data_IF_942221505915
#
_entry.id   IF_942221505915
#
_cell.length_a   1.000
_cell.length_b   1.000
_cell.length_c   1.000
_cell.angle_alpha   90.00
_cell.angle_beta   90.00
_cell.angle_gamma   90.00
#
_symmetry.space_group_name_H-M   'P 1'
#
loop_
_entity.id
_entity.type
_entity.pdbx_description
1 polymer ?
#
# COMPACT_ATOMS: atom_id res chain seq x y z
N UNK A 1 33.18 13.39 10.68
CA UNK A 1 33.54 11.89 10.99
C UNK A 1 32.09 11.41 10.01
N UNK A 2 30.94 11.74 10.19
CA UNK A 2 30.19 10.65 9.50
C UNK A 2 29.70 11.77 8.24
N UNK A 3 30.52 12.84 8.22
CA UNK A 3 30.09 13.53 6.82
C UNK A 3 30.82 12.99 5.41
N UNK A 4 31.86 11.97 5.83
CA UNK A 4 32.38 11.33 4.46
C UNK A 4 32.73 10.09 4.00
N UNK A 5 31.88 9.56 5.00
CA UNK A 5 31.03 8.06 4.78
C UNK A 5 29.97 7.94 4.51
N UNK A 6 29.62 8.42 2.93
CA UNK A 6 27.99 7.97 2.47
C UNK A 6 27.65 6.25 3.19
N UNK A 7 28.33 5.72 3.16
CA UNK A 7 27.69 4.01 3.52
C UNK A 7 26.93 3.92 4.83
N UNK A 8 27.76 4.58 5.66
CA UNK A 8 27.34 5.08 7.43
C UNK A 8 26.00 5.95 7.20
N UNK A 9 26.32 6.88 6.90
CA UNK A 9 25.42 8.14 6.61
C UNK A 9 24.17 7.32 6.24
N UNK A 10 24.29 6.61 4.96
CA UNK A 10 22.83 6.06 4.26
C UNK A 10 22.30 4.93 5.94
N UNK A 11 23.46 3.94 6.26
CA UNK A 11 22.55 3.51 7.27
C UNK A 11 21.92 4.36 8.40
N UNK A 12 22.40 5.44 8.72
CA UNK A 12 21.65 6.36 9.64
C UNK A 12 20.92 6.68 9.47
N UNK A 13 20.78 7.36 8.17
CA UNK A 13 19.27 7.64 7.50
C UNK A 13 18.12 7.10 7.82
N UNK A 14 18.50 5.46 7.27
CA UNK A 14 17.74 4.39 7.21
C UNK A 14 17.18 4.21 8.37
N UNK A 15 17.67 4.37 9.42
CA UNK A 15 17.52 3.97 10.70
C UNK A 15 16.55 5.21 11.54
N UNK A 16 16.76 6.26 10.86
CA UNK A 16 15.72 7.64 11.17
C UNK A 16 14.83 7.64 10.86
N UNK A 17 14.02 6.72 9.94
CA UNK A 17 12.98 6.68 9.35
C UNK A 17 12.11 5.90 9.99
N UNK A 18 12.42 5.22 11.24
CA UNK A 18 11.92 4.26 12.46
C UNK A 18 11.39 5.04 13.78
N UNK A 19 11.76 6.41 13.76
CA UNK A 19 11.81 7.49 15.04
C UNK A 19 10.27 7.50 15.16
N UNK A 20 9.86 7.69 16.16
CA UNK A 20 8.19 7.98 17.04
C UNK A 20 8.15 10.15 17.16
N UNK A 21 7.20 10.14 17.78
CA UNK A 21 6.46 11.22 17.65
C UNK A 21 7.31 11.95 19.24
N UNK A 22 8.22 13.10 19.20
CA UNK A 22 8.77 13.88 20.23
C UNK A 22 10.19 13.19 20.44
N UNK A 23 10.94 12.66 19.53
CA UNK A 23 12.16 12.52 19.00
C UNK A 23 12.74 13.93 18.17
N UNK A 24 12.91 14.73 18.82
CA UNK A 24 13.50 16.50 17.54
C UNK A 24 14.53 15.41 17.36
N UNK A 25 15.70 15.25 18.26
CA UNK A 25 17.64 15.01 17.68
C UNK A 25 17.25 13.98 16.38
N UNK A 26 15.92 13.06 15.85
CA UNK A 26 15.97 12.12 15.15
C UNK A 26 15.69 13.09 13.82
N UNK A 27 14.77 14.00 13.93
CA UNK A 27 14.26 14.74 13.02
C UNK A 27 15.09 15.92 12.44
N UNK A 28 16.33 16.38 13.65
CA UNK A 28 17.35 17.22 13.37
C UNK A 28 18.46 16.64 12.49
N UNK A 29 18.88 14.99 12.99
CA UNK A 29 19.34 14.09 12.61
C UNK A 29 19.21 13.54 10.67
N UNK A 30 17.49 13.48 10.69
CA UNK A 30 17.02 13.03 9.33
C UNK A 30 17.18 14.38 8.19
N UNK A 31 16.91 15.47 8.49
CA UNK A 31 17.52 16.70 7.78
C UNK A 31 18.92 17.28 7.63
N UNK A 32 19.96 16.57 8.53
CA UNK A 32 21.49 16.63 8.76
C UNK A 32 21.62 15.50 7.37
N UNK A 33 21.21 14.39 7.77
CA UNK A 33 21.66 13.22 6.94
C UNK A 33 21.05 12.71 5.71
N UNK A 34 19.72 13.56 5.13
CA UNK A 34 19.19 14.09 3.82
C UNK A 34 20.33 14.96 2.83
N UNK A 35 20.48 16.11 3.85
CA UNK A 35 21.13 16.92 3.14
C UNK A 35 22.79 16.55 2.68
N UNK A 36 23.45 16.16 3.38
CA UNK A 36 24.65 15.38 3.31
C UNK A 36 24.17 14.21 1.58
N UNK A 37 23.96 13.23 2.03
CA UNK A 37 23.38 12.40 1.48
C UNK A 37 23.13 12.79 -0.16
N UNK A 38 22.41 14.10 -0.42
CA UNK A 38 21.75 14.90 -1.24
C UNK A 38 23.78 14.91 -2.46
N UNK A 39 23.92 15.65 -1.21
CA UNK A 39 25.33 16.66 -1.86
C UNK A 39 26.45 15.82 -2.11
N UNK A 40 26.29 14.58 -1.40
CA UNK A 40 27.30 13.20 -1.63
C UNK A 40 27.09 12.52 -3.26
N UNK A 41 25.54 12.43 -3.48
CA UNK A 41 25.21 11.62 -4.50
C UNK A 41 25.98 11.83 -5.67
N UNK A 42 26.34 12.92 -6.43
CA UNK A 42 27.15 13.06 -8.03
C UNK A 42 28.65 12.36 -7.68
N UNK A 43 29.00 12.68 -6.61
CA UNK A 43 30.37 12.03 -6.32
C UNK A 43 30.43 10.40 -5.90
N UNK A 44 29.26 9.93 -5.74
CA UNK A 44 29.24 8.42 -5.40
C UNK A 44 29.46 7.25 -6.56
N UNK A 45 30.58 6.56 -7.00
CA UNK A 45 30.10 5.57 -7.78
C UNK A 45 28.90 4.31 -7.21
N UNK A 46 28.75 3.93 -8.50
CA UNK A 46 28.15 2.31 -8.29
C UNK A 46 28.48 1.17 -7.80
N UNK A 47 27.74 0.89 -6.91
CA UNK A 47 26.59 0.24 -6.63
C UNK A 47 26.04 1.27 -5.73
N UNK A 48 26.88 2.33 -5.08
CA UNK A 48 26.24 2.83 -3.54
C UNK A 48 25.23 4.06 -3.91
N UNK A 49 25.60 4.75 -5.27
CA UNK A 49 25.31 5.84 -5.84
C UNK A 49 23.90 5.77 -5.94
N UNK A 50 23.68 4.74 -6.64
CA UNK A 50 22.11 3.71 -6.89
C UNK A 50 21.52 3.58 -5.70
N UNK A 51 21.98 3.07 -4.70
CA UNK A 51 21.31 2.91 -3.62
C UNK A 51 21.15 3.84 -2.48
N UNK A 52 21.91 5.02 -2.59
CA UNK A 52 21.41 6.49 -1.85
C UNK A 52 20.23 6.92 -2.40
N UNK A 53 20.28 7.08 -4.18
CA UNK A 53 19.55 7.54 -4.67
C UNK A 53 17.94 6.79 -4.33
N UNK A 54 18.02 5.27 -4.38
CA UNK A 54 16.70 4.73 -3.77
C UNK A 54 15.78 5.13 -2.52
N UNK A 55 16.92 5.49 -1.66
CA UNK A 55 16.52 5.10 0.11
C UNK A 55 16.13 6.98 0.00
N UNK A 56 16.95 7.76 -0.87
CA UNK A 56 16.38 9.22 -0.84
C UNK A 56 15.08 9.42 -1.74
N UNK A 57 14.82 8.29 -2.19
CA UNK A 57 13.19 9.06 -3.24
C UNK A 57 12.00 7.25 -1.88
N UNK A 58 12.62 6.53 -1.85
CA UNK A 58 11.57 5.59 -1.08
C UNK A 58 12.67 5.45 0.09
N UNK A 59 12.66 5.55 1.43
CA UNK A 59 13.30 4.66 2.10
C UNK A 59 12.48 3.42 2.62
N UNK A 60 13.75 2.81 2.47
CA UNK A 60 13.73 0.95 3.06
C UNK A 60 11.99 0.92 4.02
N UNK A 61 11.81 1.68 5.27
CA UNK A 61 11.17 1.01 5.97
C UNK A 61 9.81 1.84 5.23
N UNK A 62 9.52 2.63 4.16
CA UNK A 62 8.79 2.59 3.46
C UNK A 62 8.01 2.38 2.50
N UNK A 63 8.72 1.34 1.80
CA UNK A 63 9.25 0.65 0.74
C UNK A 63 8.31 -0.56 0.35
N UNK A 64 7.89 -0.93 -0.29
CA UNK A 64 7.31 -2.22 -0.54
C UNK A 64 8.02 -3.04 -0.32
N UNK A 65 8.24 -4.68 0.23
CA UNK A 65 9.18 -5.54 0.80
C UNK A 65 9.86 -6.26 -0.83
N UNK A 66 8.62 -6.40 -1.28
CA UNK A 66 8.87 -7.17 -2.84
C UNK A 66 9.74 -6.61 -3.44
N UNK A 67 9.25 -4.86 -3.91
CA UNK A 67 9.65 -4.21 -4.96
C UNK A 67 11.52 -3.88 -4.74
N UNK A 68 11.24 -3.59 -3.17
CA UNK A 68 12.90 -3.02 -2.77
C UNK A 68 13.69 -4.71 -2.63
N UNK A 69 13.69 -5.81 -2.95
CA UNK A 69 14.05 -7.03 -3.17
C UNK A 69 14.56 -6.59 -4.31
N UNK A 70 13.70 -6.41 -5.53
CA UNK A 70 13.37 -6.75 -6.95
C UNK A 70 14.88 -5.69 -7.08
N UNK A 71 14.99 -4.25 -6.77
CA UNK A 71 15.82 -3.31 -6.68
C UNK A 71 17.46 -4.01 -6.14
N UNK A 72 17.06 -3.85 -4.79
CA UNK A 72 18.50 -4.62 -4.30
C UNK A 72 18.97 -5.81 -4.82
N UNK A 73 18.59 -6.74 -5.47
CA UNK A 73 19.55 -8.49 -6.19
C UNK A 73 20.16 -7.27 -6.91
N UNK A 74 19.82 -6.58 -7.92
CA UNK A 74 20.49 -5.70 -8.63
C UNK A 74 21.58 -4.74 -8.47
N UNK A 75 21.38 -4.66 -6.67
CA UNK A 75 22.56 -3.99 -5.73
C UNK A 75 23.84 -4.59 -5.69
N UNK A 76 23.08 -5.46 -4.77
CA UNK A 76 23.96 -6.54 -4.54
C UNK A 76 24.71 -7.48 -5.35
N UNK A 77 24.18 -7.86 -6.46
CA UNK A 77 24.93 -8.39 -7.60
C UNK A 77 26.60 -7.62 -8.00
N UNK A 78 25.76 -6.66 -8.13
CA UNK A 78 27.42 -5.50 -8.40
C UNK A 78 28.04 -5.06 -7.31
N UNK A 79 27.55 -5.73 -5.83
CA UNK A 79 28.69 -5.83 -5.17
C UNK A 79 30.02 -6.46 -4.68
N UNK A 80 31.49 -6.28 -4.73
CA UNK A 80 32.25 -6.61 -4.92
C UNK A 80 32.73 -7.79 -3.88
N UNK A 81 31.88 -7.59 -2.40
CA UNK A 81 32.51 -8.41 -1.02
C UNK A 81 30.71 -9.00 -1.56
N UNK A 82 29.92 -9.22 -2.36
CA UNK A 82 28.50 -10.48 -2.06
C UNK A 82 29.02 -11.35 -1.57
N UNK A 83 28.33 -11.82 -0.99
CA UNK A 83 27.71 -13.59 -0.93
C UNK A 83 27.04 -14.22 -2.09
N UNK A 84 28.02 -15.18 -2.80
CA UNK A 84 27.43 -15.41 -4.32
C UNK A 84 26.11 -16.50 -4.01
N UNK A 85 26.32 -17.37 -2.80
CA UNK A 85 25.07 -18.19 -2.74
C UNK A 85 24.22 -17.63 -1.99
N UNK A 86 24.01 -16.34 -1.41
CA UNK A 86 23.00 -15.29 -1.10
C UNK A 86 22.32 -15.00 -2.21
N UNK A 87 23.19 -14.24 -3.01
CA UNK A 87 22.49 -13.57 -4.51
C UNK A 87 21.91 -15.05 -4.89
N UNK A 88 22.30 -16.07 -5.14
CA UNK A 88 21.67 -17.01 -5.98
C UNK A 88 20.47 -17.66 -5.47
N UNK A 89 20.26 -17.79 -4.23
CA UNK A 89 19.21 -17.72 -3.50
C UNK A 89 17.97 -16.95 -3.59
N UNK A 90 18.86 -15.41 -3.47
CA UNK A 90 17.53 -14.41 -3.95
C UNK A 90 17.20 -14.60 -5.05
N UNK A 91 17.75 -15.09 -6.20
CA UNK A 91 17.20 -14.97 -7.59
C UNK A 91 16.35 -16.00 -8.04
N UNK A 92 17.05 -17.42 -7.06
CA UNK A 92 15.91 -18.46 -7.50
C UNK A 92 14.61 -18.19 -6.03
N UNK A 93 14.58 -17.89 -5.24
CA UNK A 93 13.46 -17.18 -4.47
C UNK A 93 12.48 -16.00 -5.00
N UNK A 94 13.22 -15.55 -5.56
CA UNK A 94 12.19 -14.20 -6.22
C UNK A 94 11.28 -15.06 -7.24
N UNK A 95 12.15 -15.95 -8.42
CA UNK A 95 11.57 -16.20 -9.95
C UNK A 95 10.50 -17.30 -9.01
N UNK A 96 10.77 -18.32 -8.23
CA UNK A 96 10.06 -18.94 -7.82
C UNK A 96 8.24 -18.28 -6.96
N UNK A 97 8.42 -17.09 -6.23
CA UNK A 97 7.69 -16.29 -5.72
C UNK A 97 7.15 -15.89 -7.25
N UNK A 98 7.56 -15.40 -7.93
CA UNK A 98 6.76 -14.43 -8.83
C UNK A 98 5.91 -15.64 -9.91
N UNK A 99 6.42 -16.65 -10.06
CA UNK A 99 5.79 -17.31 -10.76
C UNK A 99 4.32 -17.94 -10.19
N UNK A 100 4.11 -18.06 -9.09
CA UNK A 100 3.11 -18.45 -7.54
C UNK A 100 2.14 -17.22 -8.05
N UNK A 101 2.56 -16.06 -8.06
CA UNK A 101 2.12 -14.61 -8.25
C UNK A 101 1.26 -14.53 -9.72
N UNK A 102 2.34 -15.15 -11.42
CA UNK A 102 1.54 -15.00 -12.03
C UNK A 102 0.63 -16.45 -12.04
N UNK A 103 0.72 -17.39 -11.81
CA UNK A 103 -0.38 -18.44 -11.60
C UNK A 103 -2.13 -17.47 -10.84
N UNK A 104 -1.82 -16.95 -9.54
CA UNK A 104 -2.62 -16.76 -9.12
C UNK A 104 -3.45 -15.52 -9.61
N UNK A 105 -2.81 -13.97 -10.50
CA UNK A 105 -3.03 -13.44 -11.31
C UNK A 105 -3.74 -13.68 -12.88
N UNK A 106 -3.19 -14.49 -13.21
CA UNK A 106 -4.39 -15.82 -14.05
C UNK A 106 -4.94 -16.06 -13.81
N UNK A 107 -5.71 -17.14 -12.73
CA UNK A 107 -6.53 -17.35 -12.14
C UNK A 107 -8.05 -16.48 -11.85
N UNK A 108 -7.48 -15.39 -11.57
CA UNK A 108 -8.40 -14.40 -11.02
C UNK A 108 -8.65 -13.41 -12.34
N UNK A 109 -7.40 -13.33 -13.52
CA UNK A 109 -8.02 -12.77 -14.51
C UNK A 109 -9.04 -13.59 -15.68
N UNK A 110 -8.89 -14.78 -15.17
CA UNK A 110 -10.09 -15.80 -15.90
C UNK A 110 -11.86 -15.62 -15.16
N UNK A 111 -11.22 -15.62 -13.76
CA UNK A 111 -12.27 -15.06 -12.79
C UNK A 111 -12.97 -13.64 -13.34
N UNK A 112 -12.47 -12.62 -13.45
CA UNK A 112 -12.55 -11.29 -13.91
C UNK A 112 -13.58 -11.05 -14.72
N UNK A 113 -12.79 -11.78 -16.09
CA UNK A 113 -13.17 -12.25 -17.49
C UNK A 113 -14.76 -12.89 -17.58
N UNK A 114 -14.92 -13.66 -16.64
CA UNK A 114 -16.05 -14.63 -16.65
C UNK A 114 -17.25 -13.71 -16.16
N UNK A 115 -17.06 -13.08 -15.09
CA UNK A 115 -18.33 -11.92 -14.61
C UNK A 115 -18.33 -11.25 -15.61
N UNK A 116 -17.67 -10.64 -16.25
CA UNK A 116 -17.65 -9.84 -17.90
C UNK A 116 -18.33 -8.69 -17.31
N UNK A 117 -17.81 -7.70 -15.91
CA UNK A 117 -18.31 -6.47 -15.78
C UNK A 117 -18.18 -5.13 -16.56
N UNK A 118 -16.82 -5.65 -17.35
CA UNK A 118 -16.49 -4.38 -18.26
C UNK A 118 -17.43 -4.21 -19.65
N UNK A 119 -18.05 -5.50 -20.12
CA UNK A 119 -19.11 -5.39 -20.81
C UNK A 119 -20.78 -5.06 -20.32
N UNK A 120 -20.96 -4.97 -19.04
CA UNK A 120 -22.27 -4.55 -17.99
C UNK A 120 -21.98 -3.40 -17.82
N UNK A 121 -20.70 -2.98 -17.50
CA UNK A 121 -20.37 -1.18 -16.74
C UNK A 121 -19.36 -1.13 -17.21
N UNK A 122 -20.04 -0.50 -18.73
CA UNK A 122 -18.62 0.40 -19.55
C UNK A 122 -17.89 1.04 -19.37
N UNK A 123 -18.93 2.01 -17.76
CA UNK A 123 -17.79 3.36 -17.09
C UNK A 123 -16.77 2.85 -16.05
N UNK A 124 -16.98 1.21 -15.74
CA UNK A 124 -15.73 0.93 -14.68
C UNK A 124 -14.96 0.95 -14.97
N UNK A 125 -14.01 1.35 -14.09
CA UNK A 125 -12.58 1.23 -14.50
C UNK A 125 -11.32 -0.30 -14.24
N UNK A 126 -11.24 -1.24 -15.50
CA UNK A 126 -10.64 -2.10 -15.52
C UNK A 126 -8.99 -2.16 -14.59
N UNK A 127 -9.57 -2.12 -13.02
CA UNK A 127 -8.37 -2.05 -12.62
C UNK A 127 -7.30 -3.32 -12.00
N UNK A 128 -7.64 -4.64 -12.03
CA UNK A 128 -7.71 -5.67 -11.85
C UNK A 128 -6.08 -5.99 -11.50
N UNK A 129 -5.38 -5.32 -12.85
CA UNK A 129 -3.81 -5.68 -12.26
C UNK A 129 -3.09 -5.03 -10.92
N UNK A 130 -3.71 -3.81 -11.23
CA UNK A 130 -3.11 -2.77 -9.81
C UNK A 130 -3.90 -2.89 -8.68
N UNK A 131 -4.77 -3.99 -8.44
CA UNK A 131 -5.56 -4.20 -7.41
C UNK A 131 -4.60 -5.65 -7.02
N UNK A 132 -4.47 -6.50 -7.65
CA UNK A 132 -3.96 -7.73 -7.14
C UNK A 132 -2.39 -7.38 -6.49
N UNK A 133 -1.72 -5.89 -7.24
CA UNK A 133 -0.26 -5.12 -7.12
C UNK A 133 -0.50 -4.59 -6.02
N UNK A 134 -1.33 -3.78 -5.39
CA UNK A 134 -1.60 -3.74 -4.18
C UNK A 134 -1.57 -4.59 -3.03
N UNK A 135 -2.15 -5.78 -3.45
CA UNK A 135 -2.15 -6.72 -2.51
C UNK A 135 -1.23 -7.55 -2.17
N UNK A 136 0.06 -7.68 -2.98
CA UNK A 136 1.45 -8.17 -2.87
C UNK A 136 2.20 -7.03 -2.19
N UNK A 137 1.72 -6.09 -1.75
CA UNK A 137 2.19 -5.22 -0.92
C UNK A 137 1.91 -5.38 0.58
N UNK A 138 1.14 -6.11 1.05
CA UNK A 138 0.24 -7.21 1.92
C UNK A 138 0.72 -7.72 2.71
N UNK A 139 0.87 -8.74 1.55
CA UNK A 139 1.30 -9.78 1.63
C UNK A 139 1.91 -10.86 0.91
N UNK A 140 2.97 -11.23 0.57
CA UNK A 140 3.43 -11.56 -0.84
C UNK A 140 4.50 -13.37 -0.96
N UNK A 141 4.45 -13.62 0.77
CA UNK A 141 4.67 -14.85 1.32
C UNK A 141 3.73 -16.24 0.66
N UNK A 142 4.73 -17.39 0.16
CA UNK A 142 3.67 -18.48 -0.27
C UNK A 142 2.36 -18.31 0.62
N UNK A 143 2.46 -18.72 1.64
CA UNK A 143 1.53 -18.91 2.84
C UNK A 143 -0.16 -18.16 2.60
N UNK A 144 0.19 -17.43 2.11
CA UNK A 144 -0.64 -16.38 1.97
C UNK A 144 -1.41 -16.46 0.34
N UNK A 145 -1.24 -17.44 -0.33
CA UNK A 145 -2.41 -17.49 -1.51
C UNK A 145 -3.20 -17.50 -1.68
N UNK A 146 -4.12 -18.09 -0.75
CA UNK A 146 -5.47 -17.95 -0.72
C UNK A 146 -5.98 -16.46 -0.34
N UNK A 147 -5.77 -15.73 0.61
CA UNK A 147 -5.93 -14.38 1.18
C UNK A 147 -5.54 -13.26 0.03
N UNK A 148 -4.56 -13.92 -1.08
CA UNK A 148 -4.22 -12.56 -2.21
C UNK A 148 -5.46 -12.71 -3.00
N UNK A 149 -5.85 -13.69 -3.68
CA UNK A 149 -6.71 -14.26 -4.30
C UNK A 149 -7.80 -13.84 -4.03
N UNK A 150 -8.23 -14.20 -3.02
CA UNK A 150 -9.89 -13.42 -1.88
C UNK A 150 -9.72 -12.18 -2.43
N UNK A 151 -8.66 -11.50 -1.49
CA UNK A 151 -8.44 -9.91 -1.19
C UNK A 151 -9.11 -9.35 -2.71
N UNK A 152 -8.01 -9.68 -3.30
CA UNK A 152 -7.98 -8.53 -4.33
C UNK A 152 -9.47 -8.84 -5.89
N UNK A 153 -9.86 -9.99 -5.40
CA UNK A 153 -11.53 -10.23 -5.65
C UNK A 153 -12.23 -8.72 -5.70
N UNK A 154 -12.42 -9.00 -4.13
CA UNK A 154 -13.18 -8.09 -2.86
C UNK A 154 -12.79 -6.35 -3.55
N UNK A 155 -11.28 -6.44 -3.35
CA UNK A 155 -10.93 -4.86 -3.87
C UNK A 155 -11.44 -4.91 -5.38
N UNK A 156 -11.41 -5.73 -6.48
CA UNK A 156 -11.26 -5.12 -7.93
C UNK A 156 -13.10 -5.18 -7.96
N UNK A 157 -13.97 -5.71 -6.92
CA UNK A 157 -15.39 -5.40 -6.73
C UNK A 157 -15.60 -4.04 -6.35
N UNK A 158 -14.75 -3.56 -5.32
CA UNK A 158 -14.90 -2.43 -4.39
C UNK A 158 -14.66 -1.15 -5.34
N UNK A 159 -13.28 -1.77 -6.33
CA UNK A 159 -13.01 -0.18 -7.28
C UNK A 159 -14.44 0.20 -8.17
N UNK A 160 -14.73 -1.15 -8.47
CA UNK A 160 -16.33 -1.09 -9.67
C UNK A 160 -17.27 -0.07 -8.61
N UNK A 161 -17.90 -0.47 -7.37
CA UNK A 161 -18.09 0.65 -6.82
C UNK A 161 -18.21 1.51 -6.59
N UNK A 162 -16.91 1.85 -6.30
CA UNK A 162 -15.82 3.06 -6.01
C UNK A 162 -16.52 4.19 -7.28
N UNK A 163 -16.01 3.59 -8.60
CA UNK A 163 -16.89 4.18 -9.47
C UNK A 163 -18.40 4.35 -9.97
N UNK A 164 -18.97 3.62 -9.34
CA UNK A 164 -20.44 3.96 -9.42
C UNK A 164 -20.78 5.05 -8.80
N UNK A 165 -19.92 5.71 -7.59
CA UNK A 165 -20.45 6.56 -6.93
C UNK A 165 -19.86 7.82 -7.06
N UNK A 166 -18.68 7.66 -7.52
CA UNK A 166 -17.78 8.84 -7.70
C UNK A 166 -18.20 9.06 -9.16
N UNK A 167 -18.19 8.35 -10.05
CA UNK A 167 -18.41 8.72 -11.65
C UNK A 167 -19.95 8.73 -12.42
N UNK A 168 -20.48 7.72 -11.98
CA UNK A 168 -21.68 7.41 -12.97
C UNK A 168 -23.68 7.77 -11.90
N UNK A 169 -22.81 7.16 -10.49
CA UNK A 169 -24.65 6.93 -9.97
C UNK A 169 -25.14 8.59 -9.80
N UNK A 170 -26.38 8.84 -9.62
CA UNK A 170 -27.21 9.93 -9.66
C UNK A 170 -27.38 10.02 -7.80
N UNK A 171 -27.30 10.66 -7.57
CA UNK A 171 -27.68 11.03 -5.84
C UNK A 171 -29.17 10.18 -5.23
N UNK A 172 -29.52 9.76 -6.32
CA UNK A 172 -30.87 9.25 -6.19
C UNK A 172 -31.17 7.36 -6.28
N UNK A 173 -29.69 7.08 -7.20
CA UNK A 173 -29.63 6.02 -7.72
C UNK A 173 -28.66 5.18 -6.61
N UNK A 174 -27.78 6.47 -5.91
CA UNK A 174 -26.85 6.17 -5.48
C UNK A 174 -27.71 5.45 -3.79
N UNK A 175 -28.67 6.26 -3.34
CA UNK A 175 -29.42 6.29 -2.27
C UNK A 175 -29.96 5.27 -2.44
N UNK A 176 -30.65 4.52 -3.02
CA UNK A 176 -31.22 3.23 -3.64
C UNK A 176 -29.67 1.84 -3.37
N UNK A 177 -29.13 2.32 -4.27
CA UNK A 177 -28.07 1.75 -3.79
C UNK A 177 -27.08 1.22 -2.49
N UNK A 178 -26.57 2.32 -1.62
CA UNK A 178 -26.26 2.35 -0.82
C UNK A 178 -27.31 1.71 0.03
N UNK A 179 -28.95 2.10 0.18
CA UNK A 179 -29.63 1.29 1.38
C UNK A 179 -30.24 -0.11 0.74
N UNK A 180 -29.79 -0.56 -0.65
CA UNK A 180 -29.73 -2.08 -0.79
C UNK A 180 -28.66 -3.01 0.06
N UNK A 181 -27.46 -2.25 -0.07
CA UNK A 181 -26.48 -2.54 0.79
C UNK A 181 -26.21 -2.40 2.02
N UNK A 182 -26.94 -1.26 2.51
CA UNK A 182 -26.84 -1.35 3.89
C UNK A 182 -28.64 -1.83 4.40
N UNK A 183 -29.39 -2.26 4.20
CA UNK A 183 -30.39 -3.65 4.19
C UNK A 183 -29.63 -4.94 4.62
N UNK A 184 -28.39 -4.96 3.92
CA UNK A 184 -27.85 -6.00 4.16
C UNK A 184 -26.67 -5.95 5.88
N UNK A 185 -26.42 -4.64 6.18
CA UNK A 185 -25.49 -4.54 7.31
C UNK A 185 -25.96 -3.23 7.84
N UNK A 186 -27.07 -2.96 8.42
CA UNK A 186 -28.16 -1.97 8.80
C UNK A 186 -27.84 -1.24 9.96
N UNK A 187 -27.57 0.04 9.35
CA UNK A 187 -28.08 1.56 10.12
C UNK A 187 -26.24 2.09 10.62
N UNK A 188 -26.20 3.13 9.72
CA UNK A 188 -25.77 4.89 9.91
C UNK A 188 -25.58 5.33 8.69
N UNK A 189 -26.46 5.76 7.77
CA UNK A 189 -26.50 6.88 7.17
C UNK A 189 -27.67 8.09 7.38
N UNK A 190 -27.00 8.71 8.46
CA UNK A 190 -27.66 10.05 8.47
C UNK A 190 -26.91 11.35 8.74
N UNK A 191 -26.06 11.62 7.81
CA UNK A 191 -25.27 12.79 7.93
C UNK A 191 -25.03 13.73 6.83
N UNK A 192 -25.76 13.00 5.41
CA UNK A 192 -25.82 13.53 3.79
C UNK A 192 -26.44 14.69 3.75
N UNK A 193 -27.78 14.64 4.55
CA UNK A 193 -29.15 15.07 4.45
C UNK A 193 -28.94 16.51 4.01
N UNK A 194 -28.06 17.26 4.92
CA UNK A 194 -28.05 18.91 5.17
C UNK A 194 -27.23 19.72 4.61
N UNK A 195 -26.65 19.38 3.42
CA UNK A 195 -25.79 20.53 2.60
C UNK A 195 -24.51 20.62 3.15
N UNK A 196 -23.97 20.27 4.23
CA UNK A 196 -23.33 20.91 5.31
C UNK A 196 -21.73 20.31 4.34
N UNK A 197 -21.02 21.69 4.87
CA UNK A 197 -19.29 21.57 4.99
C UNK A 197 -18.70 21.45 5.63
N UNK A 198 -18.13 19.83 5.97
CA UNK A 198 -17.50 18.81 7.09
C UNK A 198 -16.35 19.94 7.48
N UNK A 199 -15.86 20.34 8.50
CA UNK A 199 -14.58 21.07 8.90
C UNK A 199 -13.89 20.34 8.29
N UNK A 200 -12.33 20.12 8.11
CA UNK A 200 -10.97 19.51 8.01
C UNK A 200 -11.04 18.02 8.95
N UNK A 201 -11.76 18.40 10.26
CA UNK A 201 -11.42 17.04 11.12
C UNK A 201 -12.68 15.87 10.82
N UNK A 202 -13.83 16.65 10.51
CA UNK A 202 -15.17 15.74 10.70
C UNK A 202 -14.89 15.32 9.02
N UNK A 203 -14.31 15.69 7.81
CA UNK A 203 -13.92 15.08 6.20
C UNK A 203 -12.53 13.83 6.60
N UNK A 204 -11.75 14.48 7.16
CA UNK A 204 -10.75 13.63 7.45
C UNK A 204 -11.21 12.09 8.14
N UNK A 205 -12.00 12.59 9.43
CA UNK A 205 -12.85 11.62 9.95
C UNK A 205 -13.39 10.04 9.02
N UNK A 206 -13.81 11.00 8.11
CA UNK A 206 -14.93 10.15 7.08
C UNK A 206 -14.10 9.65 5.62
N UNK A 207 -12.51 10.57 5.53
CA UNK A 207 -11.95 9.89 4.60
C UNK A 207 -11.08 9.17 4.76
N UNK A 208 -10.74 8.66 6.05
CA UNK A 208 -10.22 7.45 6.64
C UNK A 208 -11.07 6.04 6.49
N UNK A 209 -12.21 6.06 6.55
CA UNK A 209 -13.28 5.24 6.72
C UNK A 209 -13.24 5.06 5.48
N UNK A 210 -13.77 5.83 4.09
CA UNK A 210 -13.47 5.64 3.05
C UNK A 210 -12.75 5.56 2.25
N UNK A 211 -11.39 5.90 2.33
CA UNK A 211 -9.72 5.03 2.10
C UNK A 211 -9.80 3.52 1.85
N UNK A 212 -10.78 2.81 2.46
CA UNK A 212 -11.02 1.67 2.04
C UNK A 212 -9.62 0.36 2.62
N UNK A 213 -8.96 1.69 3.58
CA UNK A 213 -7.60 0.42 4.32
C UNK A 213 -8.36 0.29 5.51
N UNK A 214 -9.27 0.32 6.62
CA UNK A 214 -9.95 -0.48 7.43
C UNK A 214 -10.91 -1.49 6.59
N UNK A 215 -11.47 -1.71 5.72
CA UNK A 215 -11.80 -2.56 5.02
C UNK A 215 -10.56 -3.50 4.56
N UNK A 216 -10.11 -3.12 4.05
CA UNK A 216 -8.34 -4.01 3.64
C UNK A 216 -7.90 -4.73 4.80
N UNK A 217 -7.66 -4.18 5.65
CA UNK A 217 -7.34 -4.82 7.19
C UNK A 217 -7.79 -5.97 7.61
N UNK A 218 -8.93 -5.50 7.59
CA UNK A 218 -10.31 -6.67 8.29
C UNK A 218 -10.09 -7.58 7.06
N UNK A 219 -10.08 -7.76 6.06
CA UNK A 219 -9.92 -8.69 4.73
C UNK A 219 -8.76 -9.61 4.72
N UNK A 220 -7.66 -8.46 5.22
CA UNK A 220 -6.41 -9.16 5.17
C UNK A 220 -5.99 -10.00 6.04
N UNK A 221 -6.90 -10.22 6.79
CA UNK A 221 -6.97 -11.32 8.08
C UNK A 221 -7.59 -12.90 7.71
N UNK A 222 -8.46 -12.63 6.52
CA UNK A 222 -9.08 -14.11 6.30
C UNK A 222 -8.05 -15.10 5.61
N UNK A 223 -6.57 -14.14 5.14
CA UNK A 223 -5.58 -15.18 4.35
C UNK A 223 -4.66 -15.40 5.03
N UNK A 224 -4.93 -15.37 7.00
CA UNK A 224 -3.67 -15.45 7.78
C UNK A 224 -3.82 -16.44 9.11
N UNK A 225 -4.59 -17.32 8.46
CA UNK A 225 -5.12 -19.13 9.40
C UNK A 225 -5.40 -18.44 10.45
N UNK A 226 -4.10 -19.41 11.50
CA UNK A 226 -4.64 -19.54 12.33
C UNK A 226 -4.26 -17.30 13.39
N UNK A 227 -3.83 -17.13 12.61
CA UNK A 227 -3.55 -15.15 13.06
C UNK A 227 -5.02 -14.81 13.29
N UNK A 228 -5.93 -15.44 12.04
CA UNK A 228 -7.45 -15.27 11.89
C UNK A 228 -8.67 -15.45 13.19
N UNK A 229 -7.72 -14.67 14.51
CA UNK A 229 -8.86 -15.49 15.75
C UNK A 229 -10.07 -13.88 16.04
N UNK A 230 -11.47 -14.60 16.38
CA UNK A 230 -12.10 -13.58 16.88
C UNK A 230 -11.80 -12.70 17.10
N UNK A 231 -10.46 -12.43 18.58
CA UNK A 231 -10.06 -11.17 19.20
C UNK A 231 -9.27 -10.96 18.04
N UNK A 232 -8.51 -11.14 17.01
CA UNK A 232 -7.76 -10.23 15.89
C UNK A 232 -8.99 -9.41 15.09
N UNK A 233 -10.22 -9.98 14.75
CA UNK A 233 -10.99 -9.48 13.79
C UNK A 233 -11.73 -8.47 14.60
N UNK A 234 -12.04 -8.48 16.44
CA UNK A 234 -12.86 -7.93 17.17
C UNK A 234 -11.65 -6.05 17.37
N UNK A 235 -10.45 -6.78 17.65
CA UNK A 235 -9.17 -5.61 17.24
C UNK A 235 -9.58 -4.79 16.58
N UNK A 236 -9.28 -5.11 14.95
CA UNK A 236 -9.15 -4.56 14.06
C UNK A 236 -10.30 -3.78 13.16
N UNK A 237 -11.80 -4.20 13.81
CA UNK A 237 -12.98 -3.63 13.06
C UNK A 237 -12.99 -2.36 14.21
N UNK A 238 -12.51 -2.50 15.61
CA UNK A 238 -12.41 -1.52 16.48
C UNK A 238 -11.58 -0.01 15.82
N UNK A 239 -10.75 -0.34 14.50
CA UNK A 239 -9.85 1.01 13.85
C UNK A 239 -9.18 1.34 14.79
N UNK A 240 -8.04 0.59 15.22
CA UNK A 240 -7.27 0.55 16.24
C UNK A 240 -6.66 1.74 15.89
N UNK A 241 -5.13 2.91 16.50
CA UNK A 241 -4.68 3.68 16.10
C UNK A 241 -3.63 3.03 14.76
N UNK A 242 -3.22 1.87 14.75
CA UNK A 242 -1.95 1.44 13.51
C UNK A 242 -3.24 1.44 12.35
N UNK A 243 -4.56 0.83 12.16
CA UNK A 243 -5.81 0.91 11.38
C UNK A 243 -5.52 2.34 11.10
N UNK A 244 -5.90 3.07 11.74
CA UNK A 244 -6.30 4.59 11.29
C UNK A 244 -4.80 5.31 10.97
N UNK A 245 -3.61 5.41 11.30
CA UNK A 245 -2.73 5.51 11.39
C UNK A 245 -2.22 5.62 9.71
N UNK A 246 -2.43 3.85 8.88
CA UNK A 246 -2.29 3.62 7.67
C UNK A 246 -3.45 3.70 6.89
N UNK A 247 -4.91 4.48 6.96
CA UNK A 247 -5.42 4.67 6.33
C UNK A 247 -5.56 6.11 6.07
N UNK A 248 -4.64 6.98 7.15
CA UNK A 248 -4.41 8.03 7.07
C UNK A 248 -3.77 8.41 6.26
N UNK A 249 -2.52 7.79 6.03
CA UNK A 249 -1.30 7.38 5.35
C UNK A 249 -1.92 7.61 3.87
N UNK A 250 -2.62 6.70 3.83
CA UNK A 250 -3.34 5.98 2.42
C UNK A 250 -4.32 7.17 1.82
N UNK A 251 -5.11 7.64 2.52
CA UNK A 251 -5.91 8.99 1.98
C UNK A 251 -5.14 10.26 1.28
N UNK A 252 -4.00 10.52 2.40
CA UNK A 252 -3.32 11.72 1.95
C UNK A 252 -2.42 11.67 0.97
N UNK A 253 -1.58 10.06 0.72
CA UNK A 253 -1.19 9.82 -0.30
C UNK A 253 -1.97 10.18 -1.63
N UNK A 254 -3.20 9.14 -1.93
CA UNK A 254 -3.99 9.49 -3.11
C UNK A 254 -4.22 10.89 -3.52
N UNK A 255 -4.95 11.47 -1.76
CA UNK A 255 -4.91 13.05 -2.21
C UNK A 255 -3.87 14.11 -2.94
N UNK A 256 -2.54 13.83 -2.55
CA UNK A 256 -1.60 14.46 -3.38
C UNK A 256 -1.65 14.32 -4.66
N UNK A 257 -1.43 12.76 -4.86
CA UNK A 257 -1.09 12.45 -6.49
C UNK A 257 -2.62 12.67 -7.64
N UNK A 258 -3.57 12.61 -6.53
CA UNK A 258 -5.35 13.09 -7.23
C UNK A 258 -5.33 14.15 -7.48
N UNK A 259 -4.71 15.48 -6.84
CA UNK A 259 -4.96 16.71 -6.29
C UNK A 259 -4.53 17.37 -8.19
N UNK A 260 -5.18 17.63 -8.75
CA UNK A 260 -5.15 18.97 -10.59
C UNK A 260 -5.03 19.97 -9.69
N UNK A 261 -4.02 20.87 -9.75
CA UNK A 261 -3.75 22.14 -9.68
C UNK A 261 -4.74 22.61 -10.89
N UNK A 262 -5.26 23.61 -10.53
CA UNK A 262 -6.11 24.68 -11.60
C UNK A 262 -5.29 25.17 -12.64
#
# INVERSE_FOLDING_TARGET
>A
MLTNDARALLRFYEALHLRVKEEDILEEALTFSTKHLKSMLPYLNAPLAQQVKNSLETPLHKGMPRLEARRYISIYEADVARHTSLLELAKLDFNLLQTLHQREISDISRWWKKINLASKLPFASDRLVECYFWILGVYFEPNYSMGREFVTKIIALTSVIDDIYDVYGTLEELKLFTDAIERAYFREANWYYKLYMPTFEENLSVSVMSSGYPMLAIQSLIGMADIATKEAFDLVIAVPKIVRSCALIARLVDDIQTHKVP
#
